data_IF_490064084729
#
_entry.id   IF_490064084729
#
_cell.length_a   1.000
_cell.length_b   1.000
_cell.length_c   1.000
_cell.angle_alpha   90.00
_cell.angle_beta   90.00
_cell.angle_gamma   90.00
#
_symmetry.space_group_name_H-M   'P 1'
#
loop_
_entity.id
_entity.type
_entity.pdbx_description
1 polymer ?
#
# COMPACT_ATOMS: atom_id res chain seq x y z
N UNK A 1 -30.62 28.68 41.89
CA UNK A 1 -29.40 27.55 42.16
C UNK A 1 -29.87 26.41 41.25
N UNK A 2 -29.27 25.68 40.64
CA UNK A 2 -28.62 24.36 40.13
C UNK A 2 -29.20 23.38 40.97
N UNK A 3 -29.77 22.64 40.16
CA UNK A 3 -29.85 21.21 41.34
C UNK A 3 -28.83 20.22 41.81
N UNK A 4 -29.57 19.61 42.83
CA UNK A 4 -28.52 18.32 42.71
C UNK A 4 -27.67 17.64 41.91
N UNK A 5 -29.19 17.34 40.81
CA UNK A 5 -28.32 16.54 39.76
C UNK A 5 -27.18 17.22 38.74
N UNK A 6 -27.75 18.75 38.55
CA UNK A 6 -27.04 19.17 37.59
C UNK A 6 -25.63 19.29 37.95
N UNK A 7 -24.98 19.37 39.17
CA UNK A 7 -23.66 19.57 39.73
C UNK A 7 -22.72 17.77 39.57
N UNK A 8 -23.84 16.82 38.72
CA UNK A 8 -22.44 15.76 38.77
C UNK A 8 -21.36 16.01 37.07
N UNK A 9 -20.55 15.87 37.11
CA UNK A 9 -19.75 15.17 35.65
C UNK A 9 -20.68 14.54 34.93
N UNK A 10 -21.13 13.57 34.71
CA UNK A 10 -21.99 12.95 33.91
C UNK A 10 -23.11 13.78 33.07
N UNK A 11 -23.64 14.88 33.61
CA UNK A 11 -24.54 15.83 32.60
C UNK A 11 -23.82 16.96 32.26
N UNK A 12 -22.39 17.05 32.50
CA UNK A 12 -21.58 17.84 31.38
C UNK A 12 -21.14 17.45 30.14
N UNK A 13 -21.86 16.38 29.50
CA UNK A 13 -21.98 16.42 28.15
C UNK A 13 -23.24 16.66 27.52
N UNK A 14 -24.44 17.10 28.17
CA UNK A 14 -25.77 17.59 27.59
C UNK A 14 -25.27 19.13 27.99
N UNK A 15 -24.75 19.68 28.71
CA UNK A 15 -24.45 20.86 29.05
C UNK A 15 -23.40 21.55 27.80
N UNK A 16 -22.79 21.13 27.11
CA UNK A 16 -21.97 21.71 26.05
C UNK A 16 -22.56 22.92 25.66
N UNK A 17 -21.75 24.14 25.13
CA UNK A 17 -22.07 25.43 24.38
C UNK A 17 -22.76 24.41 23.07
N UNK A 18 -22.27 23.82 22.17
CA UNK A 18 -22.12 23.00 21.08
C UNK A 18 -22.90 21.98 21.24
N UNK A 19 -23.42 21.16 22.28
CA UNK A 19 -24.42 20.26 22.07
C UNK A 19 -23.75 18.84 21.88
N UNK A 20 -24.34 18.19 21.18
CA UNK A 20 -24.11 16.72 20.25
C UNK A 20 -23.64 17.09 19.40
N UNK A 21 -23.63 18.54 18.96
CA UNK A 21 -22.94 18.73 17.22
C UNK A 21 -21.13 18.71 17.67
N UNK A 22 -20.74 19.15 18.31
CA UNK A 22 -19.34 19.01 18.76
C UNK A 22 -18.88 17.30 19.01
N UNK A 23 -19.73 16.42 19.68
CA UNK A 23 -19.40 14.73 19.64
C UNK A 23 -19.76 14.09 17.91
N UNK A 24 -20.31 14.29 17.02
CA UNK A 24 -20.54 14.15 16.05
C UNK A 24 -19.63 14.97 14.72
N UNK A 25 -18.70 16.05 15.24
CA UNK A 25 -18.34 16.68 14.62
C UNK A 25 -16.74 15.55 14.91
N UNK A 26 -16.35 15.72 16.43
CA UNK A 26 -15.21 14.56 16.57
C UNK A 26 -15.05 13.41 16.13
N UNK A 27 -16.49 12.83 15.83
CA UNK A 27 -16.34 11.60 15.40
C UNK A 27 -16.31 11.71 14.08
N UNK A 28 -17.08 12.61 13.04
CA UNK A 28 -16.27 12.76 11.78
C UNK A 28 -15.16 13.10 11.50
N UNK A 29 -14.21 13.52 12.12
CA UNK A 29 -12.79 14.11 12.13
C UNK A 29 -12.31 12.25 12.48
N UNK A 30 -12.43 11.82 13.49
CA UNK A 30 -12.34 10.36 13.16
C UNK A 30 -11.99 9.50 12.24
N UNK A 31 -13.31 9.13 11.77
CA UNK A 31 -13.80 8.75 10.69
C UNK A 31 -13.03 9.01 9.26
N UNK A 32 -12.81 10.37 9.19
CA UNK A 32 -12.01 11.13 8.07
C UNK A 32 -10.33 10.18 8.08
N UNK A 33 -9.98 10.28 8.75
CA UNK A 33 -8.40 9.48 9.47
C UNK A 33 -8.79 8.10 9.25
N UNK A 34 -9.22 7.52 9.74
CA UNK A 34 -9.55 6.19 9.44
C UNK A 34 -9.86 5.27 7.57
N UNK A 35 -10.77 6.54 7.27
CA UNK A 35 -11.11 6.55 5.72
C UNK A 35 -9.72 6.37 5.01
N UNK A 36 -8.61 7.75 5.08
CA UNK A 36 -7.47 7.84 5.08
C UNK A 36 -6.43 6.81 4.87
N UNK A 37 -6.44 5.89 6.60
CA UNK A 37 -5.70 5.25 6.44
C UNK A 37 -5.99 3.86 5.82
N UNK A 38 -7.92 3.74 5.48
CA UNK A 38 -7.78 2.62 4.65
C UNK A 38 -7.71 2.60 2.96
N UNK A 39 -7.20 4.14 2.26
CA UNK A 39 -7.17 4.37 1.07
C UNK A 39 -5.90 3.83 0.93
N UNK A 40 -4.92 4.51 2.13
CA UNK A 40 -3.53 4.72 1.65
C UNK A 40 -3.47 2.77 2.14
N UNK A 41 -3.91 1.74 2.70
CA UNK A 41 -3.34 0.42 3.04
C UNK A 41 -4.07 -0.57 1.50
N UNK A 42 -5.01 0.43 0.80
CA UNK A 42 -5.21 -0.09 -0.41
C UNK A 42 -4.60 -0.14 -0.98
N UNK A 43 -3.82 0.74 -1.71
CA UNK A 43 -2.52 1.14 -2.16
C UNK A 43 -1.48 -0.09 -2.14
N UNK A 44 -1.45 -0.45 -0.76
CA UNK A 44 -0.40 -1.87 -0.29
C UNK A 44 -0.79 -3.04 -0.92
N UNK A 45 -2.23 -3.43 -0.73
CA UNK A 45 -2.85 -4.48 -0.81
C UNK A 45 -3.17 -5.10 -2.58
N UNK A 46 -3.08 -3.50 -3.48
CA UNK A 46 -2.65 -3.22 -5.02
C UNK A 46 -1.52 -4.53 -5.67
N UNK A 47 -0.08 -4.94 -4.49
CA UNK A 47 0.66 -5.10 -4.93
C UNK A 47 0.88 -7.31 -4.70
N UNK A 48 -0.31 -7.15 -3.89
CA UNK A 48 -0.64 -8.66 -4.22
C UNK A 48 -0.73 -9.22 -4.95
N UNK A 49 -1.06 -8.74 -6.20
CA UNK A 49 -0.99 -9.22 -7.83
C UNK A 49 0.32 -9.74 -7.87
N UNK A 50 1.69 -9.36 -7.34
CA UNK A 50 3.14 -10.10 -7.56
C UNK A 50 2.97 -11.07 -6.80
N UNK A 51 2.07 -11.65 -5.92
CA UNK A 51 2.23 -12.97 -5.17
C UNK A 51 1.24 -13.50 -6.07
N UNK A 52 0.42 -13.49 -6.76
CA UNK A 52 -0.61 -14.65 -7.37
C UNK A 52 -0.15 -14.53 -8.71
N UNK A 53 0.62 -13.71 -9.32
CA UNK A 53 1.07 -13.93 -10.52
C UNK A 53 1.96 -15.32 -10.93
N UNK A 54 1.74 -16.00 -12.25
CA UNK A 54 2.41 -16.95 -12.43
C UNK A 54 3.31 -16.50 -13.78
N UNK A 55 4.32 -16.94 -13.36
CA UNK A 55 5.93 -16.87 -14.51
C UNK A 55 5.16 -17.89 -15.98
N UNK A 56 4.20 -18.82 -16.05
CA UNK A 56 3.83 -19.23 -17.52
C UNK A 56 2.82 -17.94 -17.81
N UNK A 57 2.35 -17.58 -17.49
CA UNK A 57 1.09 -16.48 -17.93
C UNK A 57 2.17 -15.29 -18.59
N UNK A 58 3.35 -14.93 -18.03
CA UNK A 58 4.18 -13.85 -18.31
C UNK A 58 4.71 -14.50 -20.01
N UNK A 59 4.94 -15.86 -19.27
CA UNK A 59 6.16 -16.33 -20.55
C UNK A 59 5.13 -16.41 -22.00
N UNK A 60 3.94 -16.85 -21.69
CA UNK A 60 3.34 -17.10 -22.78
C UNK A 60 2.72 -15.96 -23.43
N UNK A 61 2.44 -14.83 -22.36
CA UNK A 61 1.85 -13.17 -22.98
C UNK A 61 3.48 -12.50 -24.15
N UNK A 62 4.62 -12.96 -23.39
CA UNK A 62 5.83 -12.75 -23.91
C UNK A 62 5.68 -12.94 -25.20
N UNK A 63 5.91 -14.16 -25.42
CA UNK A 63 6.44 -15.11 -26.32
C UNK A 63 7.73 -15.29 -26.49
N UNK A 64 7.96 -14.94 -28.35
CA UNK A 64 8.82 -15.04 -28.30
C UNK A 64 9.63 -13.39 -28.89
N UNK A 65 9.32 -12.55 -28.93
CA UNK A 65 9.60 -10.97 -29.14
C UNK A 65 10.19 -10.37 -27.76
N UNK A 66 11.11 -10.70 -28.25
CA UNK A 66 12.50 -9.87 -27.75
C UNK A 66 12.32 -8.55 -27.04
N UNK A 67 11.58 -7.64 -28.11
CA UNK A 67 11.72 -6.12 -27.39
C UNK A 67 10.80 -6.06 -26.20
N UNK A 68 9.18 -7.13 -26.47
CA UNK A 68 8.23 -7.12 -25.38
C UNK A 68 9.46 -7.51 -23.97
N UNK A 69 9.95 -8.61 -23.97
CA UNK A 69 10.51 -9.05 -22.89
C UNK A 69 11.56 -7.82 -22.17
N UNK A 70 12.85 -6.96 -22.98
CA UNK A 70 13.35 -5.84 -22.86
C UNK A 70 12.70 -4.85 -22.20
N UNK A 71 11.57 -4.83 -22.66
CA UNK A 71 10.34 -3.76 -22.01
C UNK A 71 9.60 -3.81 -20.77
N UNK A 72 9.58 -5.30 -20.24
CA UNK A 72 9.23 -5.75 -19.23
C UNK A 72 10.32 -5.83 -18.20
N UNK A 73 11.36 -5.76 -18.92
CA UNK A 73 12.58 -5.64 -17.75
C UNK A 73 12.70 -4.72 -17.03
N UNK A 74 12.63 -3.52 -18.19
CA UNK A 74 12.73 -2.21 -18.01
C UNK A 74 11.62 -1.61 -17.26
N UNK A 75 10.27 -2.49 -16.89
CA UNK A 75 9.01 -1.65 -16.10
C UNK A 75 9.95 -2.18 -15.68
N UNK A 76 9.95 -3.57 -14.53
CA UNK A 76 10.35 -4.13 -13.70
C UNK A 76 11.30 -3.43 -12.35
N UNK A 77 12.10 -2.53 -13.58
CA UNK A 77 13.33 -2.11 -12.72
C UNK A 77 12.67 -0.82 -12.73
N UNK A 78 11.81 -0.20 -13.26
CA UNK A 78 10.90 0.98 -12.95
C UNK A 78 10.21 0.89 -11.64
N UNK A 79 9.55 -0.16 -11.70
CA UNK A 79 8.63 -0.15 -10.61
C UNK A 79 9.04 -0.23 -8.76
N UNK A 80 10.35 -1.38 -9.26
CA UNK A 80 11.17 -0.86 -8.04
C UNK A 80 11.96 -0.13 -7.31
N UNK A 81 12.43 0.95 -8.67
CA UNK A 81 12.72 2.26 -8.02
C UNK A 81 11.58 3.12 -7.26
N UNK A 82 10.03 3.17 -7.09
CA UNK A 82 9.26 3.79 -7.00
C UNK A 82 9.24 3.13 -5.67
N UNK A 83 10.02 2.37 -5.11
CA UNK A 83 9.76 1.78 -3.49
C UNK A 83 11.58 1.82 -2.67
N UNK A 84 12.30 2.50 -3.92
CA UNK A 84 13.92 3.22 -2.99
C UNK A 84 13.68 4.53 -2.53
N UNK A 85 12.47 4.64 -1.45
CA UNK A 85 12.25 5.80 -0.59
C UNK A 85 13.21 5.20 0.87
N UNK A 86 13.47 6.04 1.09
CA UNK A 86 14.15 5.90 3.36
C UNK A 86 12.80 5.70 3.95
N UNK A 87 12.03 6.42 3.72
CA UNK A 87 11.05 6.50 5.02
C UNK A 87 9.99 5.00 4.60
N UNK A 88 9.93 4.63 5.90
CA UNK A 88 9.28 3.48 6.34
C UNK A 88 8.12 3.33 7.25
N UNK A 89 7.95 4.79 7.79
CA UNK A 89 6.33 4.66 8.62
C UNK A 89 5.93 5.93 7.66
N UNK A 90 4.51 6.04 7.92
CA UNK A 90 3.55 7.23 7.41
C UNK A 90 2.79 7.49 8.87
N UNK A 91 2.59 8.71 9.11
CA UNK A 91 1.56 9.08 9.87
C UNK A 91 0.27 9.68 9.55
N UNK A 92 -0.70 9.38 10.64
CA UNK A 92 -2.40 10.35 9.94
C UNK A 92 -2.82 10.21 11.69
N UNK A 93 -2.73 11.31 11.75
CA UNK A 93 -2.74 11.99 13.25
C UNK A 93 -1.88 10.96 14.10
N UNK A 94 -3.17 10.43 14.93
CA UNK A 94 -2.72 9.28 16.29
C UNK A 94 -2.22 8.24 15.78
N UNK A 95 -2.44 7.89 14.32
CA UNK A 95 -2.10 6.50 13.86
C UNK A 95 -0.93 6.74 13.07
N UNK A 96 -0.17 5.69 13.00
CA UNK A 96 1.35 5.48 12.71
C UNK A 96 1.22 4.30 11.77
N UNK A 97 1.53 3.74 10.70
CA UNK A 97 1.43 3.16 9.61
C UNK A 97 3.06 2.45 9.66
N UNK A 98 4.16 1.58 9.95
CA UNK A 98 4.88 0.69 9.88
C UNK A 98 5.16 0.25 8.74
N UNK A 99 5.44 0.70 7.51
CA UNK A 99 5.75 -0.08 5.87
C UNK A 99 6.92 -0.96 5.86
N UNK A 100 7.84 -0.54 6.74
CA UNK A 100 9.04 -1.23 6.09
C UNK A 100 9.50 -2.72 6.12
N UNK A 101 8.47 -3.39 6.89
CA UNK A 101 8.44 -4.86 6.83
C UNK A 101 7.78 -4.91 5.52
N UNK A 102 6.77 -4.16 5.34
CA UNK A 102 5.94 -4.32 3.98
C UNK A 102 7.08 -4.49 2.54
N UNK A 103 7.02 -2.89 2.34
CA UNK A 103 8.30 -2.67 1.25
C UNK A 103 9.26 -3.68 1.24
N UNK A 104 10.17 -4.05 2.42
CA UNK A 104 11.15 -5.13 1.80
C UNK A 104 10.60 -5.94 1.45
N UNK A 105 9.51 -7.29 2.19
CA UNK A 105 9.00 -8.13 1.31
C UNK A 105 8.63 -7.78 0.01
N UNK A 106 7.94 -6.93 -0.66
CA UNK A 106 7.77 -6.32 -2.27
C UNK A 106 8.72 -6.39 -3.13
N UNK A 107 10.15 -5.60 -2.41
CA UNK A 107 11.13 -5.24 -3.05
C UNK A 107 12.08 -6.85 -3.58
N UNK A 108 12.00 -7.47 -2.24
CA UNK A 108 12.38 -9.15 -2.28
C UNK A 108 11.59 -9.74 -2.99
N UNK A 109 10.49 -9.23 -3.81
CA UNK A 109 9.43 -10.17 -4.61
C UNK A 109 9.75 -9.68 -5.91
N UNK A 110 9.65 -8.42 -6.25
CA UNK A 110 10.47 -7.08 -7.30
C UNK A 110 11.49 -8.29 -7.56
N UNK A 111 12.80 -8.50 -7.25
CA UNK A 111 13.95 -8.88 -7.59
C UNK A 111 14.16 -10.49 -7.67
N UNK A 112 12.97 -11.31 -7.10
CA UNK A 112 12.95 -12.43 -7.60
C UNK A 112 12.39 -12.33 -8.88
N UNK A 113 11.61 -12.03 -9.46
CA UNK A 113 10.73 -11.33 -10.72
C UNK A 113 11.76 -11.23 -11.76
N UNK A 114 12.65 -10.16 -11.40
CA UNK A 114 13.56 -9.87 -12.44
C UNK A 114 14.73 -10.94 -12.65
N UNK A 115 15.13 -11.24 -11.45
CA UNK A 115 15.85 -12.67 -12.12
C UNK A 115 15.31 -13.88 -12.75
N UNK A 116 14.18 -14.04 -12.65
CA UNK A 116 13.49 -15.07 -13.22
C UNK A 116 12.86 -14.83 -14.70
N UNK A 117 12.93 -13.93 -15.08
CA UNK A 117 12.61 -13.01 -16.20
C UNK A 117 14.03 -12.87 -17.45
N UNK A 118 14.70 -11.96 -16.67
CA UNK A 118 15.96 -12.07 -17.06
C UNK A 118 16.72 -13.62 -17.04
N UNK A 119 16.62 -14.46 -16.59
CA UNK A 119 16.95 -15.79 -16.80
C UNK A 119 15.89 -16.37 -17.91
N UNK A 120 15.16 -16.46 -18.28
CA UNK A 120 14.40 -16.70 -19.18
C UNK A 120 14.50 -16.20 -20.53
N UNK A 121 14.87 -14.47 -20.39
CA UNK A 121 15.38 -13.79 -21.63
C UNK A 121 16.40 -14.47 -22.19
N UNK A 122 17.69 -14.29 -21.22
CA UNK A 122 18.85 -14.63 -21.16
C UNK A 122 18.75 -16.04 -22.20
N UNK A 123 18.07 -17.00 -21.94
CA UNK A 123 17.99 -17.97 -22.25
C UNK A 123 17.46 -18.37 -23.71
N UNK A 124 16.61 -17.15 -24.32
CA UNK A 124 16.25 -17.29 -25.33
C UNK A 124 17.03 -16.31 -26.17
N UNK A 125 17.71 -15.62 -25.99
CA UNK A 125 18.94 -15.07 -26.40
C UNK A 125 19.93 -16.34 -26.85
N UNK A 126 19.93 -17.03 -26.31
CA UNK A 126 20.93 -18.04 -26.34
C UNK A 126 20.97 -19.04 -27.08
N UNK A 127 19.38 -19.30 -27.30
CA UNK A 127 18.95 -20.59 -27.98
C UNK A 127 18.69 -19.64 -29.34
N UNK A 128 18.45 -18.19 -29.18
CA UNK A 128 18.02 -17.76 -31.31
C UNK A 128 19.55 -17.29 -31.53
N UNK A 129 20.84 -17.88 -31.30
CA UNK A 129 22.22 -17.27 -31.61
C UNK A 129 23.28 -18.32 -31.73
N UNK A 130 22.08 -19.88 -32.03
CA UNK A 130 22.86 -21.03 -32.58
C UNK A 130 21.68 -21.34 -33.50
#
# INVERSE_FOLDING_TARGET
>A
ELTEEEKFYRNALTRMPDGPVALEESYSAVMGIVSEVEQYVKVWLQYQCLWDMQAENIYNRLGEDLNKWQALLVQIRKARGTFDNAETKKEFGPVVIDYGKVQSKVNLKYDSWHKAVLSKFGQMLGSNMT
#
